data_IF_371148078598
#
_entry.id   IF_371148078598
#
_cell.length_a   1.000
_cell.length_b   1.000
_cell.length_c   1.000
_cell.angle_alpha   90.00
_cell.angle_beta   90.00
_cell.angle_gamma   90.00
#
_symmetry.space_group_name_H-M   'P 1'
#
loop_
_entity.id
_entity.type
_entity.pdbx_description
1 polymer ?
#
# COMPACT_ATOMS: atom_id res chain seq x y z
N UNK A 1 13.45 27.75 3.23
CA UNK A 1 14.16 26.93 2.41
C UNK A 1 13.17 25.51 2.97
N UNK A 2 12.94 24.46 1.71
CA UNK A 2 12.93 23.26 2.62
C UNK A 2 13.84 22.57 2.76
N UNK A 3 13.90 21.99 4.55
CA UNK A 3 15.32 21.23 4.68
C UNK A 3 15.66 19.84 3.71
N UNK A 4 16.34 19.36 3.07
CA UNK A 4 16.91 18.36 2.79
C UNK A 4 16.69 17.40 3.88
N UNK A 5 16.48 15.65 3.78
CA UNK A 5 16.61 14.64 4.53
C UNK A 5 17.41 14.07 3.45
N UNK A 6 18.26 13.39 4.03
CA UNK A 6 18.80 12.42 3.00
C UNK A 6 18.28 10.88 3.44
N UNK A 7 17.94 10.96 2.38
CA UNK A 7 17.38 9.20 2.19
C UNK A 7 17.92 7.78 3.06
N UNK A 8 19.10 7.77 3.75
CA UNK A 8 19.63 6.58 4.54
C UNK A 8 18.96 6.82 5.83
N UNK A 9 19.13 8.66 6.56
CA UNK A 9 18.05 8.88 7.51
C UNK A 9 16.95 8.68 7.62
N UNK A 10 16.06 8.68 6.87
CA UNK A 10 15.26 8.44 6.78
C UNK A 10 14.85 7.09 6.58
N UNK A 11 14.84 6.17 5.74
CA UNK A 11 15.00 4.67 5.89
C UNK A 11 15.61 3.94 7.29
N UNK A 12 16.46 4.58 7.93
CA UNK A 12 17.12 4.32 8.99
C UNK A 12 16.31 4.26 10.59
N UNK A 13 15.40 5.92 9.84
CA UNK A 13 14.66 5.97 11.21
C UNK A 13 13.26 5.81 11.11
N UNK A 14 12.80 5.18 10.03
CA UNK A 14 11.43 4.49 9.81
C UNK A 14 11.88 2.93 10.06
N UNK A 15 12.71 2.62 9.81
CA UNK A 15 13.32 0.95 10.41
C UNK A 15 13.25 0.83 11.59
N UNK A 16 13.87 1.99 12.34
CA UNK A 16 14.15 1.72 13.94
C UNK A 16 13.39 2.20 14.63
N UNK A 17 11.96 3.02 14.11
CA UNK A 17 10.61 3.52 14.92
C UNK A 17 9.91 2.54 14.44
N UNK A 18 9.41 1.46 13.75
CA UNK A 18 8.81 0.70 13.31
C UNK A 18 9.55 -0.85 14.87
N UNK A 19 10.79 -0.78 14.66
CA UNK A 19 11.57 -1.87 15.31
C UNK A 19 10.98 -1.71 16.90
N UNK A 20 11.85 -0.52 17.16
CA UNK A 20 11.42 -0.08 19.02
C UNK A 20 9.67 0.06 18.96
N UNK A 21 8.75 -0.03 18.43
CA UNK A 21 7.46 -0.36 18.51
C UNK A 21 6.97 -1.60 18.05
N UNK A 22 7.35 -2.34 17.80
CA UNK A 22 6.82 -3.70 16.85
C UNK A 22 5.35 -4.15 17.83
N UNK A 23 5.83 -4.33 19.22
CA UNK A 23 5.24 -4.38 20.31
C UNK A 23 3.91 -3.68 20.33
N UNK A 24 3.68 -2.47 20.16
CA UNK A 24 2.50 -1.57 19.59
C UNK A 24 2.14 -1.17 18.38
N UNK A 25 2.73 -2.10 17.35
CA UNK A 25 2.30 -2.01 16.01
C UNK A 25 1.49 -3.15 15.56
N UNK A 26 2.06 -4.21 16.55
CA UNK A 26 1.12 -5.32 16.48
C UNK A 26 -0.47 -5.06 17.23
N UNK A 27 -0.47 -4.90 19.00
CA UNK A 27 -1.31 -3.90 19.18
C UNK A 27 -2.73 -3.46 18.53
N UNK A 28 -2.22 -2.35 17.93
CA UNK A 28 -2.91 -1.63 17.13
C UNK A 28 -3.47 -2.57 15.50
N UNK A 29 -2.57 -3.35 15.34
CA UNK A 29 -3.22 -4.10 13.82
C UNK A 29 -3.83 -5.11 14.08
N UNK A 30 -3.58 -5.82 15.12
CA UNK A 30 -4.65 -7.38 15.62
C UNK A 30 -5.72 -6.92 15.38
N UNK A 31 -6.28 -6.49 15.96
CA UNK A 31 -8.29 -6.56 15.86
C UNK A 31 -8.43 -6.57 14.51
N UNK A 32 -8.26 -5.50 13.88
CA UNK A 32 -8.35 -5.92 12.21
C UNK A 32 -7.79 -6.80 11.68
N UNK A 33 -6.93 -7.83 11.96
CA UNK A 33 -6.40 -8.77 11.46
C UNK A 33 -7.38 -9.74 11.82
N UNK A 34 -7.63 -9.58 13.00
CA UNK A 34 -8.79 -10.67 13.35
C UNK A 34 -9.98 -11.05 12.78
N UNK A 35 -10.22 -9.46 12.28
CA UNK A 35 -11.66 -9.40 11.47
C UNK A 35 -11.65 -10.07 9.49
N UNK A 36 -10.31 -9.25 9.52
CA UNK A 36 -9.29 -9.56 7.80
C UNK A 36 -8.87 -11.14 7.52
N UNK A 37 -8.93 -11.89 8.53
CA UNK A 37 -7.91 -13.08 8.55
C UNK A 37 -9.35 -14.03 7.82
N UNK A 38 -10.15 -14.33 8.52
CA UNK A 38 -11.55 -15.15 8.70
C UNK A 38 -12.23 -14.44 7.11
N UNK A 39 -12.49 -13.06 6.53
CA UNK A 39 -12.81 -12.60 5.82
C UNK A 39 -12.21 -13.40 4.25
N UNK A 40 -10.73 -13.23 4.44
CA UNK A 40 -9.93 -13.66 3.67
C UNK A 40 -9.98 -15.18 3.32
N UNK A 41 -10.43 -15.84 4.34
CA UNK A 41 -10.55 -17.25 4.43
C UNK A 41 -12.23 -17.42 3.94
N UNK A 42 -12.95 -16.69 3.79
CA UNK A 42 -14.10 -17.04 2.98
C UNK A 42 -14.23 -17.04 2.12
N UNK A 43 -13.31 -15.44 1.27
CA UNK A 43 -13.18 -15.55 0.49
C UNK A 43 -12.80 -16.25 -0.61
N UNK A 44 -11.22 -16.93 0.20
CA UNK A 44 -10.63 -17.98 -1.07
C UNK A 44 -11.62 -19.21 -1.13
N UNK A 45 -12.39 -19.44 -0.32
CA UNK A 45 -13.04 -20.97 -0.19
C UNK A 45 -14.32 -20.25 -1.37
N UNK A 46 -14.76 -19.33 -1.19
CA UNK A 46 -15.62 -18.41 -2.20
C UNK A 46 -14.71 -18.88 -4.18
N UNK A 47 -13.93 -18.56 -3.88
CA UNK A 47 -12.82 -18.57 -4.82
C UNK A 47 -12.98 -19.96 -5.55
N UNK A 48 -12.63 -21.05 -4.86
CA UNK A 48 -12.62 -22.45 -4.96
C UNK A 48 -13.94 -23.10 -5.65
N UNK A 49 -15.12 -22.61 -4.77
CA UNK A 49 -16.33 -22.93 -5.50
C UNK A 49 -16.48 -22.53 -7.28
N UNK A 50 -15.72 -21.38 -7.12
CA UNK A 50 -15.66 -20.48 -8.55
C UNK A 50 -15.15 -21.83 -9.41
N UNK A 51 -13.74 -21.44 -9.25
CA UNK A 51 -13.06 -22.62 -10.07
C UNK A 51 -13.12 -23.91 -10.38
N UNK A 52 -14.16 -24.80 -9.40
CA UNK A 52 -15.20 -25.71 -9.41
C UNK A 52 -16.28 -25.27 -10.91
N UNK A 53 -16.78 -24.37 -11.46
CA UNK A 53 -17.75 -23.62 -12.65
C UNK A 53 -19.05 -24.02 -11.97
N UNK A 54 -19.33 -24.14 -10.39
CA UNK A 54 -19.99 -23.59 -9.55
C UNK A 54 -20.82 -22.17 -9.81
N UNK A 55 -20.38 -21.21 -10.66
CA UNK A 55 -20.96 -19.61 -10.16
C UNK A 55 -20.65 -18.77 -11.21
N UNK A 56 -21.36 -17.50 -11.33
CA UNK A 56 -20.81 -16.72 -12.46
C UNK A 56 -19.73 -15.77 -11.49
N UNK A 57 -18.81 -15.10 -12.85
CA UNK A 57 -17.81 -13.75 -11.91
C UNK A 57 -18.44 -13.11 -11.80
N UNK A 58 -19.87 -12.65 -11.46
CA UNK A 58 -20.36 -11.01 -11.16
C UNK A 58 -20.34 -11.38 -9.89
N UNK A 59 -21.03 -12.48 -8.98
CA UNK A 59 -20.87 -12.36 -7.23
C UNK A 59 -19.24 -12.57 -6.55
N UNK A 60 -18.54 -13.36 -7.63
CA UNK A 60 -16.90 -13.18 -7.14
C UNK A 60 -16.05 -11.49 -7.06
N UNK A 61 -16.57 -10.83 -8.25
CA UNK A 61 -16.12 -9.72 -8.29
C UNK A 61 -16.78 -9.06 -7.25
N UNK A 62 -17.91 -8.76 -7.11
CA UNK A 62 -18.67 -7.78 -5.61
C UNK A 62 -18.16 -8.24 -4.56
N UNK A 63 -17.92 -9.71 -4.52
CA UNK A 63 -17.43 -9.86 -2.75
C UNK A 63 -16.17 -9.53 -2.89
N UNK A 64 -15.06 -10.03 -4.07
CA UNK A 64 -13.58 -9.36 -4.11
C UNK A 64 -13.86 -7.58 -3.59
N UNK A 65 -14.49 -6.50 -4.22
CA UNK A 65 -14.73 -5.31 -4.11
C UNK A 65 -14.93 -5.49 -2.42
N UNK A 66 -15.79 -5.73 -2.05
CA UNK A 66 -16.66 -5.55 -0.45
C UNK A 66 -15.07 -5.87 0.45
N UNK A 67 -14.41 -6.83 -0.11
CA UNK A 67 -13.51 -7.41 1.00
C UNK A 67 -12.35 -5.80 0.67
N UNK A 68 -12.09 -5.52 -0.29
CA UNK A 68 -11.40 -4.72 -0.79
C UNK A 68 -11.24 -3.27 -0.09
N UNK A 69 -12.83 -3.18 -0.12
CA UNK A 69 -12.78 -1.44 0.60
C UNK A 69 -13.27 -1.71 2.23
N UNK A 70 -13.59 -3.12 3.01
CA UNK A 70 -12.95 -3.27 4.35
C UNK A 70 -11.66 -3.41 4.64
N UNK A 71 -11.20 -3.86 3.82
CA UNK A 71 -10.10 -4.09 4.09
C UNK A 71 -9.32 -2.30 3.86
N UNK A 72 -9.65 -1.76 3.36
CA UNK A 72 -9.15 -0.20 3.24
C UNK A 72 -9.44 0.70 4.06
N UNK A 73 -10.82 0.40 4.67
CA UNK A 73 -10.76 0.66 5.93
C UNK A 73 -10.39 0.31 6.63
N UNK A 74 -10.01 -0.72 7.29
CA UNK A 74 -9.01 -1.39 8.23
C UNK A 74 -7.84 -0.88 8.18
N UNK A 75 -6.96 -0.61 7.35
CA UNK A 75 -5.83 0.34 6.67
C UNK A 75 -6.08 1.45 6.95
N UNK A 76 -7.14 2.28 6.93
CA UNK A 76 -6.82 3.43 7.05
C UNK A 76 -7.16 3.71 8.85
N UNK A 77 -7.76 3.13 9.60
CA UNK A 77 -8.57 3.26 11.08
C UNK A 77 -6.60 2.45 11.70
N UNK A 78 -6.08 1.31 11.33
CA UNK A 78 -4.54 1.39 11.78
C UNK A 78 -3.56 2.68 11.53
N UNK A 79 -3.76 2.58 10.09
CA UNK A 79 -2.98 4.13 9.93
C UNK A 79 -3.23 5.50 10.56
N UNK A 80 -4.61 5.42 11.17
CA UNK A 80 -4.56 6.77 12.19
C UNK A 80 -4.26 6.71 13.58
N UNK A 81 -4.41 5.52 13.67
CA UNK A 81 -4.05 5.25 15.45
C UNK A 81 -2.70 4.55 14.66
N UNK A 82 -2.02 4.18 14.27
CA UNK A 82 -0.50 4.16 14.26
C UNK A 82 0.29 5.78 14.15
N UNK A 83 -0.26 6.88 13.19
CA UNK A 83 0.42 8.24 13.57
C UNK A 83 -0.08 8.96 14.26
N UNK A 84 -0.96 8.48 15.05
CA UNK A 84 -1.32 9.08 16.26
C UNK A 84 -0.39 8.82 17.40
N UNK A 85 -0.38 7.38 17.51
CA UNK A 85 0.83 6.88 18.44
C UNK A 85 1.71 7.28 18.39
N UNK A 86 2.73 7.52 17.17
CA UNK A 86 3.58 7.86 16.59
C UNK A 86 4.10 9.15 17.20
N UNK A 87 3.15 10.01 17.07
CA UNK A 87 3.49 11.61 17.08
C UNK A 87 2.75 11.76 18.10
N UNK A 88 1.59 11.23 19.40
CA UNK A 88 0.92 12.01 20.13
C UNK A 88 0.97 10.72 21.15
N UNK A 89 1.80 9.98 21.19
CA UNK A 89 1.99 8.85 21.86
C UNK A 89 0.28 8.29 22.30
N UNK A 90 -0.50 8.42 21.76
CA UNK A 90 -1.74 7.85 22.37
C UNK A 90 -2.34 6.30 21.24
N UNK A 91 -2.03 6.06 21.94
CA UNK A 91 -2.85 4.45 22.41
C UNK A 91 -4.06 4.50 21.93
N UNK A 92 -4.78 3.71 21.46
CA UNK A 92 -6.46 3.43 21.31
C UNK A 92 -6.76 2.45 22.15
N UNK A 93 -8.04 3.22 22.46
CA UNK A 93 -8.82 2.24 23.66
C UNK A 93 -10.34 1.95 23.78
N UNK A 94 -11.18 0.81 23.89
CA UNK A 94 -12.00 0.90 23.74
C UNK A 94 -12.70 0.58 22.26
N UNK A 95 -13.49 1.33 21.77
CA UNK A 95 -14.01 1.68 20.98
C UNK A 95 -12.99 2.24 20.11
N UNK A 96 -11.60 2.91 20.02
CA UNK A 96 -10.70 3.56 19.05
C UNK A 96 -10.39 2.41 18.69
N UNK A 97 -9.84 1.02 19.16
CA UNK A 97 -9.53 0.49 18.60
C UNK A 97 -10.01 -0.16 16.98
N UNK A 98 -11.16 -0.03 16.68
CA UNK A 98 -11.82 0.01 15.23
C UNK A 98 -12.08 1.67 15.07
N UNK A 99 -11.13 2.61 15.10
CA UNK A 99 -11.52 4.07 14.75
C UNK A 99 -12.04 4.38 13.67
N UNK A 100 -13.27 4.70 13.35
CA UNK A 100 -14.08 4.87 12.45
C UNK A 100 -14.70 6.06 12.48
N UNK A 101 -14.06 7.13 13.24
CA UNK A 101 -13.99 8.58 13.34
C UNK A 101 -14.38 9.27 11.87
N UNK A 102 -14.04 10.75 12.33
CA UNK A 102 -14.29 12.03 11.55
C UNK A 102 -12.59 11.72 10.71
N UNK A 103 -11.13 11.21 10.81
CA UNK A 103 -10.40 11.31 11.01
C UNK A 103 -10.21 10.25 9.88
N UNK A 104 -10.58 8.97 11.06
CA UNK A 104 -10.58 7.53 9.64
C UNK A 104 -11.34 7.85 8.25
N UNK A 105 -12.15 8.18 8.00
CA UNK A 105 -12.85 8.52 7.00
C UNK A 105 -12.30 9.34 6.05
N UNK A 106 -12.03 10.52 6.47
CA UNK A 106 -10.82 11.62 5.81
C UNK A 106 -9.75 10.95 5.35
N UNK A 107 -9.27 9.85 6.15
CA UNK A 107 -7.85 9.50 5.76
C UNK A 107 -8.03 8.49 4.14
N UNK A 108 -9.09 7.68 4.97
CA UNK A 108 -9.23 6.82 3.58
C UNK A 108 -9.70 7.39 2.57
N UNK A 109 -10.72 8.35 2.49
CA UNK A 109 -11.04 9.15 1.06
C UNK A 109 -9.92 9.95 0.74
N UNK A 110 -8.87 10.39 1.35
CA UNK A 110 -7.86 11.02 0.73
C UNK A 110 -6.49 9.84 0.31
N UNK A 111 -6.64 8.83 0.86
CA UNK A 111 -6.05 7.72 0.44
C UNK A 111 -6.52 6.73 -1.00
N UNK A 112 -7.93 7.11 -1.24
CA UNK A 112 -8.24 6.82 -2.59
C UNK A 112 -8.27 7.78 -3.35
N UNK A 113 -8.47 8.98 -3.15
CA UNK A 113 -7.80 9.95 -4.01
C UNK A 113 -6.19 9.91 -4.20
N UNK A 114 -5.66 9.47 -3.65
CA UNK A 114 -3.94 9.60 -3.84
C UNK A 114 -3.98 8.02 -4.96
N UNK A 115 -4.73 6.91 -4.26
CA UNK A 115 -4.65 6.14 -5.61
C UNK A 115 -5.26 6.64 -6.72
N UNK A 116 -6.50 7.27 -6.94
CA UNK A 116 -6.84 7.49 -8.00
C UNK A 116 -5.84 8.20 -9.28
N UNK A 117 -5.08 9.21 -8.41
CA UNK A 117 -4.08 9.82 -9.12
C UNK A 117 -3.34 9.51 -9.62
N UNK A 118 -2.90 8.57 -8.48
CA UNK A 118 -1.56 7.39 -9.10
C UNK A 118 -2.07 6.74 -10.38
N UNK A 119 -3.73 5.67 -10.46
CA UNK A 119 -4.27 5.17 -11.46
C UNK A 119 -3.74 5.69 -12.63
N UNK A 120 -4.37 7.24 -12.62
CA UNK A 120 -4.56 8.39 -13.41
C UNK A 120 -3.10 8.74 -14.17
N UNK A 121 -2.36 8.92 -13.41
CA UNK A 121 -0.87 8.79 -13.61
C UNK A 121 -0.07 7.82 -14.70
N UNK A 122 -0.52 6.34 -13.81
CA UNK A 122 0.17 5.18 -14.72
C UNK A 122 -0.58 5.34 -16.31
N UNK A 123 -2.21 5.41 -16.02
CA UNK A 123 -2.62 5.06 -17.43
C UNK A 123 -2.16 6.20 -18.45
N UNK A 124 -1.97 6.98 -18.06
CA UNK A 124 -1.20 8.51 -18.71
C UNK A 124 0.60 8.10 -19.61
N UNK A 125 0.87 7.15 -18.76
CA UNK A 125 2.55 6.67 -19.19
C UNK A 125 2.26 5.08 -19.81
N UNK A 126 1.39 4.17 -19.09
CA UNK A 126 1.47 3.14 -19.87
C UNK A 126 0.42 2.65 -21.14
N UNK A 127 -0.59 3.82 -21.38
CA UNK A 127 -1.27 3.39 -22.88
C UNK A 127 -0.16 3.96 -24.00
N UNK A 128 0.29 5.30 -23.56
CA UNK A 128 1.50 5.37 -25.00
C UNK A 128 2.09 3.95 -25.13
N UNK A 129 3.55 3.64 -23.97
CA UNK A 129 4.00 2.47 -24.02
C UNK A 129 3.49 1.48 -24.54
N UNK A 130 2.38 0.69 -23.84
CA UNK A 130 1.33 -0.32 -24.84
C UNK A 130 1.25 -0.34 -26.12
N UNK A 131 0.58 0.75 -27.11
CA UNK A 131 1.05 1.27 -27.85
C UNK A 131 1.77 1.38 -28.79
N UNK A 132 3.03 1.63 -28.48
CA UNK A 132 4.32 1.77 -28.91
C UNK A 132 5.00 0.13 -28.53
N UNK A 133 4.65 -0.48 -27.46
CA UNK A 133 5.23 -1.90 -27.64
C UNK A 133 4.04 -2.78 -28.40
N UNK A 134 3.07 -2.36 -28.97
CA UNK A 134 1.98 -3.54 -29.83
C UNK A 134 2.78 -3.14 -31.33
N UNK A 135 2.94 -2.51 -31.98
CA UNK A 135 3.33 -1.77 -33.01
C UNK A 135 5.23 -2.16 -33.18
N UNK A 136 5.93 -2.77 -32.78
CA UNK A 136 7.03 -3.03 -32.46
C UNK A 136 7.52 -4.35 -32.63
N UNK A 137 6.43 -5.47 -32.42
CA UNK A 137 6.40 -6.81 -31.89
C UNK A 137 7.50 -6.99 -30.50
N UNK A 138 7.88 -6.23 -29.43
CA UNK A 138 9.04 -5.94 -28.56
C UNK A 138 7.67 -5.96 -27.33
N UNK A 139 6.60 -6.82 -26.93
CA UNK A 139 5.44 -6.68 -26.09
C UNK A 139 6.42 -7.40 -25.03
N UNK A 140 6.99 -8.52 -25.14
CA UNK A 140 7.93 -8.79 -23.84
C UNK A 140 9.19 -7.65 -23.28
N UNK A 141 9.61 -7.14 -23.69
CA UNK A 141 10.70 -6.01 -23.26
C UNK A 141 9.70 -4.99 -22.58
N UNK A 142 8.66 -4.46 -23.37
CA UNK A 142 7.78 -3.55 -22.36
C UNK A 142 7.08 -3.95 -21.43
N UNK A 143 7.09 -4.79 -20.58
CA UNK A 143 6.26 -4.88 -19.35
C UNK A 143 7.67 -4.72 -18.36
N UNK A 144 8.79 -5.11 -18.58
CA UNK A 144 9.73 -4.94 -17.83
C UNK A 144 10.56 -3.55 -18.11
N UNK A 145 10.21 -2.89 -18.99
CA UNK A 145 10.66 -1.25 -18.95
C UNK A 145 9.57 -0.26 -18.49
N UNK A 146 8.28 -0.50 -18.85
CA UNK A 146 6.93 0.10 -18.51
C UNK A 146 6.70 -0.18 -16.53
N UNK A 147 7.79 -1.52 -16.37
CA UNK A 147 7.38 -1.83 -14.23
C UNK A 147 8.64 -0.76 -14.21
N UNK A 148 10.20 -0.73 -14.86
CA UNK A 148 11.40 0.07 -14.57
C UNK A 148 11.11 1.37 -14.55
N UNK A 149 10.29 2.00 -15.54
CA UNK A 149 9.90 3.16 -15.39
C UNK A 149 8.90 4.05 -14.53
N UNK A 150 7.35 3.30 -14.69
CA UNK A 150 6.58 3.60 -13.85
C UNK A 150 6.42 3.03 -12.35
N UNK A 151 6.99 2.08 -11.97
CA UNK A 151 6.88 2.09 -10.74
C UNK A 151 7.33 3.07 -9.85
N UNK A 152 8.76 3.33 -10.22
CA UNK A 152 9.81 4.51 -9.51
C UNK A 152 9.08 6.02 -9.16
N UNK A 153 8.43 6.56 -10.54
CA UNK A 153 7.20 7.71 -10.93
C UNK A 153 6.45 7.55 -10.07
N UNK A 154 5.59 6.04 -9.85
CA UNK A 154 4.64 6.49 -8.76
C UNK A 154 4.73 5.92 -7.68
N UNK A 155 6.05 5.43 -6.74
CA UNK A 155 6.62 5.49 -5.30
C UNK A 155 6.94 6.71 -5.21
N UNK A 156 7.52 8.00 -5.94
CA UNK A 156 7.56 9.33 -5.52
C UNK A 156 6.44 9.81 -5.85
N UNK A 157 5.96 10.03 -6.69
CA UNK A 157 4.70 10.08 -6.59
C UNK A 157 3.54 10.16 -5.20
N UNK A 158 3.49 8.56 -4.94
CA UNK A 158 2.88 8.50 -3.79
C UNK A 158 3.37 8.78 -2.38
N UNK A 159 4.57 8.73 -2.04
CA UNK A 159 5.16 8.98 -1.00
C UNK A 159 5.31 10.79 -0.62
N UNK A 160 5.10 11.27 -2.17
CA UNK A 160 5.08 12.90 -2.02
C UNK A 160 3.88 13.35 -1.51
N UNK A 161 2.62 12.74 -2.25
CA UNK A 161 1.19 12.47 -1.33
C UNK A 161 0.81 12.52 -0.28
N UNK A 162 1.15 11.06 0.21
CA UNK A 162 1.35 10.52 1.72
C UNK A 162 1.80 11.46 2.53
N UNK A 163 2.22 12.64 2.51
CA UNK A 163 2.60 13.52 3.60
C UNK A 163 1.80 14.05 4.14
N UNK A 164 0.55 14.13 3.23
CA UNK A 164 -0.78 14.76 3.62
C UNK A 164 -1.77 13.55 4.79
N UNK A 165 -1.31 12.41 4.75
CA UNK A 165 -2.08 11.09 5.21
C UNK A 165 -1.67 11.84 7.08
N UNK A 166 -0.28 11.98 7.77
CA UNK A 166 -0.45 11.90 9.09
C UNK A 166 -0.85 13.55 9.60
N UNK A 167 -0.97 14.51 8.50
CA UNK A 167 -1.49 15.35 9.28
C UNK A 167 -3.28 15.64 9.33
N UNK A 168 -3.39 14.31 8.14
CA UNK A 168 -5.16 14.03 8.45
C UNK A 168 -5.46 13.76 9.69
N UNK A 169 -4.33 12.57 10.22
CA UNK A 169 -4.74 11.54 11.21
C UNK A 169 -4.66 12.44 13.00
N UNK A 170 -3.65 13.65 12.38
CA UNK A 170 -3.86 14.47 13.70
C UNK A 170 -4.75 15.35 13.51
N UNK A 171 -5.90 15.27 12.85
CA UNK A 171 -7.13 16.27 12.75
C UNK A 171 -6.87 17.34 12.22
N UNK A 172 -5.68 18.10 11.40
CA UNK A 172 -5.19 19.07 10.58
C UNK A 172 -6.30 18.88 9.13
N UNK A 173 -6.68 20.35 8.82
CA UNK A 173 -7.37 20.97 7.61
C UNK A 173 -7.12 21.26 6.66
N UNK A 174 -5.83 22.12 7.28
CA UNK A 174 -5.12 23.10 6.47
C UNK A 174 -4.30 22.55 5.79
N UNK A 175 -3.53 21.69 5.64
CA UNK A 175 -2.95 20.84 4.88
C UNK A 175 -3.55 20.37 3.64
N UNK A 176 -3.80 20.58 2.52
CA UNK A 176 -4.00 20.01 1.19
C UNK A 176 -2.59 19.25 0.65
N UNK A 177 -3.36 19.18 -0.52
CA UNK A 177 -2.04 17.87 -1.49
C UNK A 177 -0.91 18.78 -2.28
N UNK A 178 -1.42 19.82 -2.31
CA UNK A 178 -0.98 21.53 -2.71
C UNK A 178 0.43 21.65 -2.09
N UNK A 179 -0.13 21.40 -0.71
CA UNK A 179 1.45 21.85 0.34
C UNK A 179 2.04 20.80 0.23
N UNK A 180 1.30 19.47 0.39
CA UNK A 180 2.43 17.92 0.65
C UNK A 180 3.26 18.13 -0.43
N UNK A 181 2.63 18.73 -1.93
CA UNK A 181 3.43 18.91 -3.25
C UNK A 181 4.56 20.04 -2.83
N UNK A 182 4.28 21.29 -2.52
CA UNK A 182 5.12 22.00 -1.82
C UNK A 182 6.54 21.94 -1.34
N UNK A 183 5.82 21.32 0.14
CA UNK A 183 7.06 20.94 1.45
C UNK A 183 8.12 19.83 0.64
N UNK A 184 7.72 18.52 -0.31
CA UNK A 184 8.36 17.65 -0.86
C UNK A 184 9.37 18.09 -1.80
N UNK A 185 9.23 19.00 -2.11
CA UNK A 185 10.01 19.44 -3.76
C UNK A 185 11.65 19.27 -3.55
N UNK A 186 12.12 20.20 -2.98
CA UNK A 186 13.79 19.74 -2.16
C UNK A 186 14.14 18.36 -2.45
N UNK A 187 13.03 17.50 -2.02
CA UNK A 187 13.67 16.36 -1.03
C UNK A 187 13.09 15.08 -2.25
N UNK A 188 13.27 15.62 -3.56
CA UNK A 188 12.42 14.68 -4.84
C UNK A 188 13.80 13.38 -4.87
N UNK A 189 15.04 13.86 -4.87
CA UNK A 189 15.60 12.61 -5.12
C UNK A 189 16.33 11.66 -3.97
N UNK A 190 16.18 12.20 -2.57
CA UNK A 190 15.77 11.26 -1.45
C UNK A 190 14.57 10.17 -1.75
N UNK A 191 13.63 11.40 -1.80
CA UNK A 191 12.13 10.21 -1.86
C UNK A 191 12.25 9.29 -2.95
N UNK A 192 13.05 9.42 -4.35
CA UNK A 192 13.14 8.50 -5.24
C UNK A 192 14.30 7.18 -4.76
N UNK A 193 14.97 7.47 -3.85
CA UNK A 193 15.81 6.51 -3.09
C UNK A 193 15.14 5.40 -2.29
N UNK A 194 14.28 6.51 -1.65
CA UNK A 194 13.14 5.63 -0.81
C UNK A 194 11.80 4.71 -1.61
N UNK A 195 11.79 5.37 -2.43
CA UNK A 195 10.96 4.23 -3.53
C UNK A 195 11.68 3.10 -4.06
N UNK A 196 13.26 3.74 -4.46
CA UNK A 196 13.55 2.25 -4.71
C UNK A 196 13.76 1.45 -3.56
N UNK A 197 14.71 1.80 -2.75
CA UNK A 197 14.40 0.80 -1.67
C UNK A 197 12.91 -0.06 -1.41
N UNK A 198 11.44 0.20 -1.62
CA UNK A 198 10.55 -0.45 -1.46
C UNK A 198 10.23 -0.95 -2.06
N UNK A 199 10.41 -0.64 -3.51
CA UNK A 199 10.96 -1.54 -4.75
C UNK A 199 11.78 -2.80 -4.46
N UNK A 200 12.48 -2.34 -4.20
CA UNK A 200 13.82 -3.44 -4.28
C UNK A 200 13.38 -4.38 -2.97
N UNK A 201 13.12 -4.04 -1.84
CA UNK A 201 12.48 -4.83 -0.65
C UNK A 201 11.19 -5.52 -1.35
N UNK A 202 10.12 -4.84 -1.67
CA UNK A 202 9.23 -5.39 -2.25
C UNK A 202 9.22 -6.71 -2.82
N UNK A 203 9.93 -6.56 -4.53
CA UNK A 203 10.79 -7.83 -5.31
C UNK A 203 11.01 -8.45 -4.59
N UNK A 204 12.23 -8.40 -3.84
CA UNK A 204 12.84 -9.65 -2.83
C UNK A 204 11.94 -10.22 -1.38
N UNK A 205 11.09 -9.57 -1.53
CA UNK A 205 10.02 -10.58 -0.73
C UNK A 205 9.37 -11.27 -1.60
N UNK A 206 8.66 -10.99 -2.58
CA UNK A 206 7.98 -12.01 -3.79
C UNK A 206 8.75 -13.22 -4.23
N UNK A 207 10.19 -12.26 -4.39
CA UNK A 207 11.03 -13.60 -5.03
C UNK A 207 11.42 -14.71 -3.51
N UNK A 208 11.68 -14.05 -2.72
CA UNK A 208 11.72 -15.09 -1.40
C UNK A 208 10.41 -16.35 -1.07
N UNK A 209 9.21 -15.33 -0.99
CA UNK A 209 8.06 -16.26 -0.64
C UNK A 209 7.79 -17.02 -2.51
N UNK A 210 7.86 -17.30 -3.44
CA UNK A 210 7.92 -17.95 -4.47
C UNK A 210 9.14 -18.63 -4.44
N UNK A 211 10.72 -18.70 -3.74
CA UNK A 211 11.59 -19.64 -3.82
C UNK A 211 11.09 -20.67 -2.08
N UNK A 212 10.39 -19.88 -1.22
CA UNK A 212 9.68 -21.15 -0.44
C UNK A 212 8.40 -21.54 -0.70
N UNK A 213 7.69 -21.33 -1.99
CA UNK A 213 6.80 -22.24 -2.34
C UNK A 213 7.03 -23.64 -3.21
N UNK A 214 8.61 -22.96 -3.92
CA UNK A 214 8.95 -24.16 -4.84
C UNK A 214 9.69 -24.81 -3.59
N UNK A 215 10.24 -24.45 -2.91
CA UNK A 215 10.86 -25.47 -1.97
C UNK A 215 10.02 -26.10 -1.09
N UNK A 216 8.71 -25.59 -0.77
CA UNK A 216 7.62 -26.47 -0.26
C UNK A 216 6.88 -27.88 -1.24
N UNK A 217 6.73 -27.28 -2.21
CA UNK A 217 6.15 -28.16 -3.37
C UNK A 217 7.13 -29.25 -3.49
N UNK A 218 8.58 -28.80 -3.39
CA UNK A 218 9.16 -30.16 -4.13
C UNK A 218 9.70 -30.70 -2.85
N UNK A 219 9.66 -30.57 -1.54
CA UNK A 219 9.62 -31.25 -0.56
C UNK A 219 8.52 -32.31 0.01
N UNK A 220 6.97 -31.33 -0.08
CA UNK A 220 6.00 -32.48 0.06
C UNK A 220 5.01 -32.02 -1.28
N UNK A 221 5.37 -32.99 -2.27
CA UNK A 221 4.96 -33.35 -3.64
C UNK A 221 2.97 -33.80 -2.87
N UNK A 222 3.01 -34.62 -1.98
CA UNK A 222 1.60 -34.98 -1.32
C UNK A 222 0.56 -33.67 -0.91
N UNK A 223 0.97 -32.44 -0.69
CA UNK A 223 0.18 -31.36 -0.55
C UNK A 223 -0.16 -31.00 -1.00
N UNK A 224 -0.28 -30.81 -2.64
CA UNK A 224 -0.51 -29.48 -3.44
C UNK A 224 -1.28 -31.08 -4.79
#
# INVERSE_FOLDING_TARGET
MTRQLPAGTCIRHAVNSVRNNIAYAFRISWPWYAVLIPLSFAMFGFAGLFSLGTSSMTPFFLAFLVLALISLVAFASIAVNWHRYILLDEMPKGREVFRLDDKTWRYFGNLLLILLILVGACLLVMLPLSILAASTNAAEFSVVLIALIILPIAGVLSLRLSVKLPAIALGRRDFLLKDAWSVTQANILPLFFIALFQIVFFFGFVLFMLLLQYTIGTASPALW
#
